data_IF_387746423422
#
_entry.id   IF_387746423422
#
_cell.length_a   1.000
_cell.length_b   1.000
_cell.length_c   1.000
_cell.angle_alpha   90.00
_cell.angle_beta   90.00
_cell.angle_gamma   90.00
#
_symmetry.space_group_name_H-M   'P 1'
#
loop_
_entity.id
_entity.type
_entity.pdbx_description
1 polymer ?
#
# COMPACT_ATOMS: atom_id res chain seq x y z
N UNK A 1 29.01 20.46 2.75
CA UNK A 1 28.51 19.39 1.83
C UNK A 1 26.89 19.03 1.64
N UNK A 2 27.13 18.05 2.51
CA UNK A 2 25.53 17.74 3.05
C UNK A 2 24.61 18.45 3.24
N UNK A 3 24.79 19.57 4.03
CA UNK A 3 23.75 20.49 4.20
C UNK A 3 23.34 21.38 2.98
N UNK A 4 23.73 21.35 2.15
CA UNK A 4 24.00 22.25 0.74
C UNK A 4 23.27 21.43 -0.04
N UNK A 5 23.56 19.66 0.12
CA UNK A 5 22.70 18.98 -0.51
C UNK A 5 20.85 18.52 -0.14
N UNK A 6 21.45 18.50 1.58
CA UNK A 6 19.60 18.63 2.18
C UNK A 6 18.91 19.79 1.74
N UNK A 7 19.71 21.17 1.64
CA UNK A 7 18.88 21.68 0.82
C UNK A 7 18.44 21.95 -0.47
N UNK A 8 19.18 21.50 -1.28
CA UNK A 8 18.72 20.86 -2.70
C UNK A 8 17.76 20.58 -2.59
N UNK A 9 17.44 18.84 -2.18
CA UNK A 9 16.73 18.29 -2.25
C UNK A 9 15.44 18.69 -1.66
N UNK A 10 15.38 19.70 -0.59
CA UNK A 10 13.61 20.40 -0.26
C UNK A 10 13.34 21.11 -1.44
N UNK A 11 14.47 22.28 -1.95
CA UNK A 11 14.18 22.60 -3.02
C UNK A 11 13.68 22.32 -4.20
N UNK A 12 14.12 20.88 -4.88
CA UNK A 12 13.32 20.49 -5.80
C UNK A 12 12.42 20.05 -5.07
N UNK A 13 11.85 19.36 -4.03
CA UNK A 13 10.77 18.42 -3.51
C UNK A 13 9.49 19.73 -3.79
N UNK A 14 9.97 21.48 -3.63
CA UNK A 14 9.22 22.23 -3.23
C UNK A 14 8.61 22.71 -4.77
N UNK A 15 9.74 22.39 -5.78
CA UNK A 15 9.49 22.96 -7.35
C UNK A 15 8.63 21.59 -7.86
N UNK A 16 8.92 20.50 -7.47
CA UNK A 16 8.08 19.78 -7.90
C UNK A 16 6.52 19.57 -7.80
N UNK A 17 6.52 19.72 -6.27
CA UNK A 17 5.42 20.49 -5.64
C UNK A 17 4.43 21.67 -6.47
N UNK A 18 5.07 22.89 -6.47
CA UNK A 18 4.36 24.00 -6.89
C UNK A 18 4.35 23.43 -8.20
N UNK A 19 5.04 22.71 -9.44
CA UNK A 19 4.69 22.45 -10.63
C UNK A 19 3.64 21.61 -10.63
N UNK A 20 3.14 20.62 -9.65
CA UNK A 20 2.13 19.46 -9.46
C UNK A 20 0.84 20.05 -9.73
N UNK A 21 1.42 21.17 -8.30
CA UNK A 21 -0.02 21.96 -7.85
C UNK A 21 -0.57 23.03 -8.99
N UNK A 22 -0.09 23.54 -9.65
CA UNK A 22 0.01 24.59 -10.98
C UNK A 22 -0.97 23.83 -11.91
N UNK A 23 -0.84 22.74 -12.48
CA UNK A 23 -1.44 21.47 -13.63
C UNK A 23 -2.23 21.74 -13.21
N UNK A 24 -3.26 21.85 -11.86
CA UNK A 24 -4.44 21.88 -11.93
C UNK A 24 -5.04 20.55 -11.96
N UNK A 25 -4.50 19.33 -12.06
CA UNK A 25 -4.27 17.82 -12.42
C UNK A 25 -4.08 17.39 -10.83
N UNK A 26 -3.91 18.24 -9.75
CA UNK A 26 -3.77 17.70 -8.43
C UNK A 26 -4.52 17.47 -7.62
N UNK A 27 -4.63 15.89 -7.04
CA UNK A 27 -5.91 15.98 -6.02
C UNK A 27 -5.45 14.40 -5.15
N UNK A 28 -5.87 14.22 -4.30
CA UNK A 28 -5.70 12.98 -3.30
C UNK A 28 -6.02 11.73 -4.02
N UNK A 29 -6.83 11.74 -5.92
CA UNK A 29 -6.76 10.35 -5.89
C UNK A 29 -5.20 10.17 -7.92
N UNK A 30 -4.55 11.60 -7.38
CA UNK A 30 -3.46 11.69 -8.32
C UNK A 30 -2.11 10.34 -7.93
N UNK A 31 -1.59 9.74 -8.23
CA UNK A 31 -0.95 8.87 -7.37
C UNK A 31 0.40 9.97 -7.79
N UNK A 32 1.07 10.90 -7.88
CA UNK A 32 1.96 11.35 -7.41
C UNK A 32 2.01 12.22 -6.36
N UNK A 33 0.79 12.35 -5.58
CA UNK A 33 0.01 12.59 -4.48
C UNK A 33 0.61 12.11 -3.25
N UNK A 34 0.68 10.99 -3.43
CA UNK A 34 1.19 9.72 -2.83
C UNK A 34 2.60 9.14 -2.99
N UNK A 35 3.30 9.79 -4.22
CA UNK A 35 4.89 9.29 -4.13
C UNK A 35 5.53 11.09 -3.23
N UNK A 36 4.77 11.98 -3.75
CA UNK A 36 5.41 13.13 -2.59
C UNK A 36 5.20 12.94 -1.48
N UNK A 37 4.43 12.72 -0.70
CA UNK A 37 4.17 12.23 0.42
C UNK A 37 5.46 11.03 0.84
N UNK A 38 5.10 10.54 0.11
CA UNK A 38 6.28 9.17 0.40
C UNK A 38 7.91 10.39 0.54
N UNK A 39 8.50 10.78 -0.77
CA UNK A 39 9.08 11.14 -1.25
C UNK A 39 9.78 12.07 0.12
N UNK A 40 8.82 12.79 0.32
CA UNK A 40 9.24 14.16 1.51
C UNK A 40 9.72 13.19 2.84
N UNK A 41 9.21 12.18 3.20
CA UNK A 41 8.89 11.24 4.72
C UNK A 41 10.61 10.84 4.54
N UNK A 42 10.31 9.99 3.70
CA UNK A 42 12.04 9.11 3.49
C UNK A 42 13.41 9.47 2.70
N UNK A 43 12.39 10.30 1.79
CA UNK A 43 13.72 10.88 1.28
C UNK A 43 14.19 12.16 1.43
N UNK A 44 13.34 13.02 2.55
CA UNK A 44 13.57 14.87 2.87
C UNK A 44 13.67 14.75 4.48
N UNK A 45 12.89 13.97 4.36
CA UNK A 45 12.31 14.56 6.68
C UNK A 45 13.42 13.28 6.92
N UNK A 46 13.11 12.18 6.64
CA UNK A 46 14.53 11.30 7.25
C UNK A 46 16.02 11.62 7.04
N UNK A 47 16.59 12.02 6.06
CA UNK A 47 18.26 12.09 6.39
C UNK A 47 18.57 14.08 6.85
N UNK A 48 17.28 14.98 7.14
CA UNK A 48 17.42 15.52 7.57
C UNK A 48 17.79 15.32 9.24
N UNK A 49 16.58 14.06 9.87
CA UNK A 49 16.57 13.77 10.90
C UNK A 49 18.29 12.87 11.45
N UNK A 50 18.33 12.32 10.24
CA UNK A 50 19.72 11.59 10.55
C UNK A 50 21.16 12.22 10.46
N UNK A 51 21.47 13.33 9.72
CA UNK A 51 22.32 14.08 9.51
C UNK A 51 22.21 15.09 11.17
N UNK A 52 20.88 16.07 10.96
CA UNK A 52 20.85 16.78 11.94
C UNK A 52 20.26 16.35 13.82
N UNK A 53 20.02 14.62 13.98
CA UNK A 53 19.99 14.30 14.99
C UNK A 53 20.44 13.19 15.70
N UNK A 54 22.01 12.69 14.63
CA UNK A 54 22.65 11.25 14.94
C UNK A 54 21.01 10.17 15.03
N UNK A 55 20.58 9.87 13.68
CA UNK A 55 19.67 8.78 13.78
C UNK A 55 20.21 7.84 12.74
N UNK A 56 21.37 6.82 13.98
CA UNK A 56 21.86 5.62 12.93
C UNK A 56 21.51 4.27 13.28
N UNK A 57 20.47 4.57 13.74
CA UNK A 57 20.01 2.49 13.98
C UNK A 57 20.03 1.51 12.60
N UNK A 58 19.56 2.57 11.95
CA UNK A 58 19.32 1.63 10.34
C UNK A 58 20.42 1.34 9.94
N UNK A 59 21.51 2.56 9.99
CA UNK A 59 23.30 2.35 9.35
C UNK A 59 23.73 1.22 10.54
N UNK A 60 23.47 0.90 11.86
CA UNK A 60 23.77 0.04 12.79
C UNK A 60 23.67 -1.39 12.76
N UNK A 61 22.07 -1.22 12.40
CA UNK A 61 21.31 -2.94 11.78
C UNK A 61 22.09 -3.23 10.61
N UNK A 62 22.38 -2.34 9.61
CA UNK A 62 23.31 -3.12 8.39
C UNK A 62 24.08 -3.17 8.42
N UNK A 63 25.21 -2.95 9.50
CA UNK A 63 26.84 -2.64 10.13
C UNK A 63 27.86 -1.87 8.79
N UNK A 64 26.89 -0.93 8.37
CA UNK A 64 27.10 0.07 7.36
C UNK A 64 27.22 1.43 7.96
N UNK A 65 28.00 2.70 7.43
CA UNK A 65 27.97 3.88 7.83
C UNK A 65 28.60 4.80 6.77
N UNK A 66 27.55 5.16 5.86
CA UNK A 66 27.95 6.41 4.69
C UNK A 66 29.13 7.38 4.87
N UNK A 67 29.96 7.61 4.16
CA UNK A 67 30.76 8.47 4.08
C UNK A 67 29.90 9.82 3.34
N UNK A 68 30.37 11.14 3.48
CA UNK A 68 30.01 12.38 3.10
C UNK A 68 29.00 12.37 1.54
N UNK A 69 30.18 11.27 0.99
CA UNK A 69 30.00 11.74 -1.20
C UNK A 69 29.06 10.92 -0.84
N UNK A 70 28.76 9.38 0.19
CA UNK A 70 28.06 8.51 -0.71
C UNK A 70 26.38 9.02 -0.18
N UNK A 71 26.44 9.46 1.50
CA UNK A 71 24.95 10.53 1.44
C UNK A 71 24.65 11.34 0.62
N UNK A 72 25.35 12.27 -0.03
CA UNK A 72 25.48 13.25 -0.99
C UNK A 72 24.69 12.59 -2.44
N UNK A 73 25.22 11.74 -2.58
CA UNK A 73 24.96 10.49 -3.54
C UNK A 73 23.44 9.92 -3.49
N UNK A 74 22.86 9.81 -2.81
CA UNK A 74 21.89 9.06 -2.22
C UNK A 74 20.95 10.16 -1.90
N UNK A 75 21.09 11.32 -2.03
CA UNK A 75 20.44 12.56 -2.03
C UNK A 75 20.31 12.54 -3.57
N UNK A 76 21.43 12.86 -4.27
CA UNK A 76 21.57 13.15 -5.69
C UNK A 76 20.02 11.90 -6.48
N UNK A 77 20.77 10.78 -6.32
CA UNK A 77 19.50 9.44 -6.63
C UNK A 77 18.40 9.71 -6.42
N UNK A 78 17.78 9.62 -5.51
CA UNK A 78 16.67 10.04 -4.69
C UNK A 78 15.66 11.19 -5.98
N UNK A 79 16.40 12.56 -5.83
CA UNK A 79 16.41 13.55 -6.41
C UNK A 79 15.71 13.57 -7.77
N UNK A 80 16.96 12.87 -8.64
CA UNK A 80 16.77 12.58 -9.72
C UNK A 80 15.61 11.20 -10.19
N UNK A 81 15.50 10.41 -8.98
CA UNK A 81 13.96 8.80 -8.94
C UNK A 81 13.13 10.32 -8.77
N UNK A 82 12.78 10.99 -8.13
CA UNK A 82 11.27 11.64 -8.15
C UNK A 82 11.42 12.71 -9.45
N UNK A 83 12.10 13.47 -9.61
CA UNK A 83 12.17 14.07 -10.93
C UNK A 83 11.51 13.22 -12.36
N UNK A 84 12.31 12.20 -12.68
CA UNK A 84 11.91 11.06 -13.55
C UNK A 84 10.31 10.55 -13.35
N UNK A 85 10.28 10.26 -11.98
CA UNK A 85 8.60 9.65 -11.84
C UNK A 85 7.74 11.02 -12.18
N UNK A 86 8.37 12.15 -11.38
CA UNK A 86 7.15 12.98 -11.80
C UNK A 86 6.83 13.51 -12.95
N UNK A 87 7.52 13.64 -14.18
CA UNK A 87 7.49 14.00 -15.10
C UNK A 87 6.74 13.08 -16.16
N UNK A 88 6.97 12.02 -15.96
CA UNK A 88 6.36 10.61 -16.45
C UNK A 88 5.10 10.60 -16.16
N UNK A 89 4.66 10.33 -14.16
CA UNK A 89 3.26 10.61 -14.21
C UNK A 89 2.11 11.98 -14.43
N UNK A 90 3.16 13.15 -14.28
CA UNK A 90 2.05 14.15 -14.30
C UNK A 90 2.30 14.14 -16.00
N UNK A 91 2.64 13.77 -17.17
CA UNK A 91 2.53 13.44 -18.24
C UNK A 91 1.77 12.81 -18.79
N UNK A 92 1.76 11.36 -18.04
CA UNK A 92 0.44 10.50 -18.94
C UNK A 92 -0.55 10.41 -18.21
N UNK A 93 -0.79 11.27 -16.78
CA UNK A 93 -1.43 11.50 -15.56
C UNK A 93 -2.34 13.47 -15.74
N UNK A 94 -2.08 13.27 -17.00
CA UNK A 94 -2.30 15.03 -17.37
C UNK A 94 -3.77 15.23 -18.09
N UNK A 95 -4.51 14.93 -16.85
CA UNK A 95 -6.37 15.01 -16.53
C UNK A 95 -6.84 15.74 -15.64
N UNK A 96 -7.63 16.83 -15.06
CA UNK A 96 -8.13 17.40 -14.18
C UNK A 96 -9.25 16.50 -13.65
N UNK A 97 -9.47 16.38 -12.60
CA UNK A 97 -11.07 16.05 -11.83
C UNK A 97 -11.42 16.69 -11.87
N UNK A 98 -12.87 16.10 -12.47
CA UNK A 98 -14.02 16.28 -12.80
C UNK A 98 -15.06 15.76 -12.07
N UNK A 99 -15.43 16.12 -11.07
CA UNK A 99 -17.00 15.31 -10.34
C UNK A 99 -18.35 16.01 -10.88
N UNK A 100 -18.22 16.31 -11.68
CA UNK A 100 -19.85 17.62 -12.54
C UNK A 100 -20.47 16.20 -13.18
N UNK A 101 -19.57 15.39 -14.13
CA UNK A 101 -19.98 14.35 -14.63
C UNK A 101 -20.24 13.07 -14.03
N UNK A 102 -20.17 12.97 -12.49
CA UNK A 102 -19.96 11.53 -11.50
C UNK A 102 -21.43 10.96 -11.68
N UNK A 103 -22.08 10.06 -11.81
CA UNK A 103 -22.93 9.13 -12.06
C UNK A 103 -23.51 9.13 -10.29
N UNK A 104 -24.59 8.98 -9.79
CA UNK A 104 -25.39 8.19 -8.86
C UNK A 104 -25.35 6.80 -8.92
N UNK A 105 -24.43 6.07 -7.98
CA UNK A 105 -24.45 4.80 -8.79
C UNK A 105 -25.80 3.94 -7.36
N UNK A 106 -26.22 3.09 -8.67
CA UNK A 106 -27.31 1.87 -7.97
C UNK A 106 -26.66 0.67 -7.73
N UNK A 107 -26.91 -0.17 -6.97
CA UNK A 107 -26.40 -1.54 -6.94
C UNK A 107 -28.18 -2.17 -7.65
N UNK A 108 -28.51 -3.02 -8.65
CA UNK A 108 -29.08 -3.67 -8.55
C UNK A 108 -28.74 -5.06 -8.13
N UNK A 109 -29.94 -5.92 -7.81
CA UNK A 109 -29.98 -7.11 -7.12
C UNK A 109 -28.94 -7.79 -7.24
N UNK A 110 -28.88 -8.10 -9.20
CA UNK A 110 -27.63 -8.69 -9.06
C UNK A 110 -26.37 -8.42 -8.98
N UNK A 111 -26.21 -7.67 -8.48
CA UNK A 111 -24.86 -6.96 -8.40
C UNK A 111 -24.72 -6.86 -7.17
N UNK A 112 -25.74 -7.11 -5.95
CA UNK A 112 -25.73 -7.22 -4.38
C UNK A 112 -25.57 -9.01 -4.23
N UNK A 113 -26.47 -9.76 -5.51
CA UNK A 113 -26.22 -10.96 -5.13
C UNK A 113 -24.95 -11.59 -5.64
N UNK A 114 -24.12 -11.26 -6.79
CA UNK A 114 -22.79 -10.83 -6.79
C UNK A 114 -21.63 -10.73 -5.86
N UNK A 115 -21.68 -9.68 -5.12
CA UNK A 115 -21.02 -9.18 -4.23
C UNK A 115 -21.13 -10.33 -3.04
N UNK A 116 -22.25 -10.21 -2.59
CA UNK A 116 -22.58 -11.64 -1.58
C UNK A 116 -22.20 -12.93 -1.87
N UNK A 117 -22.13 -13.37 -2.70
CA UNK A 117 -21.44 -14.59 -3.61
C UNK A 117 -19.61 -14.57 -3.07
N UNK A 118 -19.65 -13.11 -3.39
CA UNK A 118 -17.58 -13.04 -3.48
C UNK A 118 -17.72 -12.80 -2.25
N UNK A 119 -18.24 -12.39 -1.00
CA UNK A 119 -18.03 -12.18 0.12
C UNK A 119 -18.02 -13.82 1.02
N UNK A 120 -19.19 -14.51 0.04
CA UNK A 120 -18.96 -16.21 1.32
C UNK A 120 -17.80 -16.93 1.06
N UNK A 121 -17.84 -16.92 -0.77
CA UNK A 121 -16.37 -17.45 -1.29
C UNK A 121 -15.22 -17.05 -0.56
N UNK A 122 -15.12 -15.65 -0.39
CA UNK A 122 -13.79 -15.29 -0.01
C UNK A 122 -13.27 -15.57 1.24
N UNK A 123 -14.45 -14.11 2.34
CA UNK A 123 -14.65 -14.36 3.30
C UNK A 123 -13.93 -15.48 4.28
N UNK A 124 -14.85 -16.72 4.24
CA UNK A 124 -14.09 -17.94 5.32
C UNK A 124 -12.22 -17.86 4.79
N UNK A 125 -11.99 -17.66 3.79
CA UNK A 125 -10.96 -17.72 3.59
C UNK A 125 -9.47 -16.86 3.91
N UNK A 126 -10.07 -15.29 3.89
CA UNK A 126 -9.39 -14.12 4.54
C UNK A 126 -9.47 -14.72 5.97
N UNK A 127 -10.77 -14.80 6.71
CA UNK A 127 -10.67 -15.21 8.39
C UNK A 127 -9.87 -16.07 8.61
N UNK A 128 -9.75 -17.32 7.83
CA UNK A 128 -9.21 -18.39 7.66
C UNK A 128 -7.43 -17.91 8.24
N UNK A 129 -7.06 -17.04 7.01
CA UNK A 129 -5.71 -16.60 7.02
C UNK A 129 -5.85 -15.96 8.15
N UNK A 130 -6.28 -14.75 8.12
CA UNK A 130 -6.01 -14.02 9.32
C UNK A 130 -5.61 -14.80 10.58
N UNK A 131 -6.71 -15.60 10.74
CA UNK A 131 -6.41 -16.26 12.20
C UNK A 131 -5.05 -17.23 12.14
N UNK A 132 -5.36 -18.31 10.92
CA UNK A 132 -3.80 -18.31 11.04
C UNK A 132 -2.41 -18.05 11.16
N UNK A 133 -2.81 -16.39 10.65
CA UNK A 133 -1.44 -15.65 11.06
C UNK A 133 -1.71 -14.84 12.39
N UNK A 134 -2.27 -15.15 13.26
CA UNK A 134 -2.57 -14.42 14.20
C UNK A 134 -1.27 -14.23 15.33
N UNK A 135 -0.31 -15.30 15.28
CA UNK A 135 0.77 -15.42 16.09
C UNK A 135 2.06 -15.19 15.28
N UNK A 136 1.58 -14.52 14.04
CA UNK A 136 2.97 -14.48 13.04
C UNK A 136 3.32 -15.46 12.37
N UNK A 137 4.27 -15.29 11.80
CA UNK A 137 5.05 -16.40 10.93
C UNK A 137 6.62 -16.77 12.02
N UNK A 138 6.34 -18.08 12.48
CA UNK A 138 7.30 -18.46 13.08
C UNK A 138 8.55 -19.52 12.33
N UNK A 139 9.82 -19.04 12.88
CA UNK A 139 11.42 -19.73 11.87
C UNK A 139 11.81 -20.59 12.80
N UNK A 140 11.25 -20.60 14.03
CA UNK A 140 11.42 -21.71 14.92
C UNK A 140 11.12 -23.31 15.03
N UNK A 141 10.31 -23.00 13.98
CA UNK A 141 9.44 -24.40 13.09
C UNK A 141 8.21 -24.79 14.10
N UNK A 142 8.05 -23.97 15.45
CA UNK A 142 6.37 -23.85 16.29
C UNK A 142 5.55 -23.05 15.07
N UNK A 143 4.29 -23.53 16.09
CA UNK A 143 3.40 -22.68 14.96
C UNK A 143 2.27 -22.99 14.14
N UNK A 144 1.41 -22.14 13.63
CA UNK A 144 0.41 -22.54 12.51
C UNK A 144 1.13 -22.32 11.23
N UNK A 145 1.73 -20.88 11.09
CA UNK A 145 2.40 -20.79 9.98
C UNK A 145 4.08 -20.54 10.03
N UNK A 146 4.77 -21.69 9.98
CA UNK A 146 6.46 -21.66 9.75
C UNK A 146 6.87 -21.35 8.79
N UNK A 147 8.05 -20.35 8.77
CA UNK A 147 8.69 -20.01 7.53
C UNK A 147 10.53 -20.63 8.22
N UNK A 148 11.03 -21.06 6.95
CA UNK A 148 12.14 -21.21 6.82
C UNK A 148 12.95 -19.55 6.43
N UNK A 149 13.96 -19.47 6.83
CA UNK A 149 14.95 -18.65 6.27
C UNK A 149 15.96 -19.84 5.21
N UNK A 150 15.89 -19.53 3.76
CA UNK A 150 16.44 -20.23 2.89
C UNK A 150 18.28 -19.54 3.31
N UNK A 151 18.97 -20.75 3.41
CA UNK A 151 20.66 -19.99 3.67
C UNK A 151 21.44 -19.38 3.26
N UNK A 152 20.92 -19.71 1.85
CA UNK A 152 21.97 -19.43 0.73
C UNK A 152 21.15 -17.82 0.21
N UNK A 153 20.17 -17.37 0.38
CA UNK A 153 19.63 -16.40 0.06
C UNK A 153 19.10 -15.11 1.50
N UNK A 154 18.60 -15.65 2.28
CA UNK A 154 18.12 -15.11 3.65
C UNK A 154 16.36 -14.99 3.12
N UNK A 155 16.07 -15.35 2.48
CA UNK A 155 14.42 -15.56 2.36
C UNK A 155 13.72 -16.30 2.48
N UNK A 156 12.69 -15.59 3.62
CA UNK A 156 11.98 -16.32 3.80
C UNK A 156 10.61 -17.11 3.13
N UNK A 157 10.58 -18.49 3.65
CA UNK A 157 10.20 -19.30 2.54
C UNK A 157 8.99 -20.04 3.58
N UNK A 158 7.55 -20.50 3.28
CA UNK A 158 7.10 -20.93 4.09
C UNK A 158 7.09 -22.50 4.05
N UNK A 159 6.83 -23.27 4.57
CA UNK A 159 7.50 -24.88 5.14
C UNK A 159 6.40 -25.45 5.00
N UNK A 160 5.02 -25.05 5.64
CA UNK A 160 3.83 -26.11 6.12
C UNK A 160 2.46 -25.09 5.50
N UNK A 161 2.74 -24.51 4.38
CA UNK A 161 1.13 -23.53 4.20
C UNK A 161 2.25 -22.76 3.04
N UNK A 162 0.91 -22.56 2.09
CA UNK A 162 0.88 -22.05 0.70
C UNK A 162 1.07 -19.67 0.80
N UNK A 163 2.10 -19.41 0.01
CA UNK A 163 1.84 -17.75 0.10
C UNK A 163 0.22 -17.42 -0.44
N UNK A 164 -0.54 -18.03 -0.96
CA UNK A 164 -1.83 -18.21 -0.92
C UNK A 164 -2.79 -17.97 0.32
N UNK A 165 -2.86 -18.93 0.84
CA UNK A 165 -3.58 -18.98 2.06
C UNK A 165 -2.43 -17.90 3.39
N UNK A 166 -1.71 -17.98 3.22
CA UNK A 166 -1.37 -16.43 4.56
C UNK A 166 -1.00 -15.46 3.90
N UNK A 167 -1.46 -15.23 2.64
CA UNK A 167 -1.70 -13.48 2.30
C UNK A 167 -3.20 -13.32 1.80
N UNK A 168 -4.22 -14.48 1.43
CA UNK A 168 -5.80 -14.12 1.53
C UNK A 168 -6.46 -13.20 2.82
N UNK A 169 -5.86 -13.01 3.94
CA UNK A 169 -6.56 -12.00 4.95
C UNK A 169 -6.34 -10.81 4.33
N UNK A 170 -5.45 -10.25 2.87
CA UNK A 170 -5.46 -8.92 2.56
C UNK A 170 -6.36 -9.07 1.94
N UNK A 171 -7.46 -9.91 1.27
CA UNK A 171 -8.76 -9.73 0.70
C UNK A 171 -9.66 -8.98 1.83
N UNK A 172 -9.60 -9.12 3.08
CA UNK A 172 -10.15 -8.40 3.83
C UNK A 172 -10.45 -6.94 3.43
N UNK A 173 -9.65 -6.35 2.92
CA UNK A 173 -9.89 -4.93 2.57
C UNK A 173 -10.77 -4.43 1.42
N UNK A 174 -10.56 -5.25 0.53
CA UNK A 174 -11.48 -4.71 -0.57
C UNK A 174 -12.65 -4.96 -0.12
N UNK A 175 -13.07 -6.48 0.45
CA UNK A 175 -14.40 -6.60 0.68
C UNK A 175 -14.98 -5.68 1.90
N UNK A 176 -14.39 -5.00 2.67
CA UNK A 176 -14.44 -4.60 3.60
C UNK A 176 -15.25 -3.13 2.92
N UNK A 177 -14.45 -2.25 2.14
CA UNK A 177 -14.74 -1.61 1.41
C UNK A 177 -15.81 -1.70 0.57
N UNK A 178 -16.25 -2.67 -0.28
CA UNK A 178 -17.02 -2.98 -1.34
C UNK A 178 -18.60 -2.91 -0.56
N UNK A 179 -18.66 -3.46 0.65
CA UNK A 179 -20.11 -3.64 2.20
C UNK A 179 -20.31 -2.15 2.09
N UNK A 180 -19.24 -1.46 2.36
CA UNK A 180 -18.92 0.33 2.72
C UNK A 180 -19.99 1.00 1.17
N UNK A 181 -19.31 0.58 0.30
CA UNK A 181 -19.72 0.97 -1.16
C UNK A 181 -20.96 0.32 -1.51
N UNK A 182 -21.50 -1.03 -1.47
CA UNK A 182 -22.78 -0.95 -2.23
C UNK A 182 -23.97 -1.13 -1.10
N UNK A 183 -23.33 -0.55 -0.04
CA UNK A 183 -24.54 0.18 1.17
C UNK A 183 -24.45 1.74 0.85
N UNK A 184 -24.23 1.94 0.22
CA UNK A 184 -24.01 3.65 -0.17
C UNK A 184 -23.53 4.33 1.66
N UNK A 185 -22.75 4.04 2.24
CA UNK A 185 -21.97 4.14 3.65
C UNK A 185 -22.90 4.51 4.31
N UNK A 186 -23.92 3.84 4.71
CA UNK A 186 -24.64 3.68 5.42
C UNK A 186 -23.77 3.27 7.07
N UNK A 187 -24.08 4.07 8.01
CA UNK A 187 -23.46 3.99 9.03
C UNK A 187 -22.44 2.36 9.97
N UNK A 188 -23.92 1.49 9.66
CA UNK A 188 -23.81 0.04 9.87
C UNK A 188 -22.82 -0.78 9.00
N UNK A 189 -22.89 -0.13 7.86
CA UNK A 189 -21.32 -0.98 7.28
C UNK A 189 -20.43 -0.79 7.42
N UNK A 190 -19.73 -0.06 8.24
CA UNK A 190 -18.55 0.50 8.56
C UNK A 190 -18.48 -0.63 9.79
N UNK A 191 -18.93 -1.09 10.56
CA UNK A 191 -19.12 -2.02 11.04
C UNK A 191 -17.78 -3.59 10.82
N UNK A 192 -17.83 -3.81 9.99
CA UNK A 192 -16.58 -5.04 9.54
C UNK A 192 -15.51 -4.32 9.14
N UNK A 193 -15.51 -2.99 8.61
CA UNK A 193 -14.11 -2.24 8.24
C UNK A 193 -13.38 -2.24 9.40
N UNK A 194 -14.35 -1.50 10.40
CA UNK A 194 -13.82 -1.06 11.42
C UNK A 194 -12.99 -2.34 12.67
N UNK A 195 -14.21 -3.53 12.72
CA UNK A 195 -13.44 -5.27 12.96
C UNK A 195 -12.43 -5.54 11.84
N UNK A 196 -12.12 -5.44 10.93
CA UNK A 196 -11.15 -5.13 10.14
C UNK A 196 -9.38 -4.83 10.49
N UNK A 197 -9.64 -3.16 10.74
CA UNK A 197 -8.92 -2.24 11.15
C UNK A 197 -8.44 -2.67 12.76
N UNK A 198 -9.84 -2.81 13.37
CA UNK A 198 -8.74 -3.03 15.17
C UNK A 198 -8.57 -4.51 15.32
N UNK A 199 -8.72 -5.53 14.14
CA UNK A 199 -8.24 -6.88 14.51
C UNK A 199 -6.87 -6.48 13.92
N UNK A 200 -6.51 -6.20 12.89
CA UNK A 200 -5.13 -5.72 12.04
C UNK A 200 -4.19 -5.02 13.18
N UNK A 201 -4.73 -3.94 13.77
CA UNK A 201 -4.01 -3.40 14.72
C UNK A 201 -4.00 -4.46 15.80
N UNK A 202 -4.39 -4.92 16.73
CA UNK A 202 -4.37 -5.74 17.46
C UNK A 202 -2.99 -6.92 17.34
N UNK A 203 -3.14 -7.77 15.99
CA UNK A 203 -1.95 -8.34 15.26
C UNK A 203 -0.69 -7.98 16.03
N UNK A 204 -0.50 -5.96 15.36
CA UNK A 204 0.49 -5.49 15.17
C UNK A 204 1.46 -5.59 14.16
N UNK A 205 1.17 -6.90 13.21
CA UNK A 205 1.53 -7.00 11.73
C UNK A 205 0.74 -6.96 11.14
N UNK A 206 1.08 -6.18 9.51
CA UNK A 206 0.75 -5.68 8.60
C UNK A 206 0.26 -4.08 8.56
N UNK A 207 0.55 -3.39 9.54
CA UNK A 207 0.07 -1.81 9.97
C UNK A 207 0.30 -1.07 8.44
N UNK A 208 0.75 -1.73 7.34
CA UNK A 208 0.44 -1.22 5.94
C UNK A 208 -1.05 -1.55 5.46
N UNK A 209 -1.56 -2.61 5.23
CA UNK A 209 -2.92 -3.06 5.07
C UNK A 209 -4.18 -2.25 6.40
N UNK A 210 -3.82 -1.57 7.14
CA UNK A 210 -4.63 -0.80 7.82
C UNK A 210 -4.59 0.93 7.27
N UNK A 211 -3.19 1.00 6.92
CA UNK A 211 -3.20 2.62 6.28
C UNK A 211 -3.86 2.63 4.73
N UNK A 212 -3.26 1.73 3.81
CA UNK A 212 -4.21 1.08 2.40
C UNK A 212 -5.79 0.96 2.59
N UNK A 213 -6.36 0.46 3.79
CA UNK A 213 -7.88 0.34 3.81
C UNK A 213 -8.40 1.77 4.01
N UNK A 214 -7.82 2.41 5.19
CA UNK A 214 -8.32 3.66 5.68
C UNK A 214 -7.64 4.74 4.09
N UNK A 215 -7.02 5.10 3.86
CA UNK A 215 -6.59 5.80 2.71
C UNK A 215 -7.86 5.61 1.62
N UNK A 216 -8.11 3.93 1.04
CA UNK A 216 -8.76 3.50 0.05
C UNK A 216 -10.46 3.96 0.76
N UNK A 217 -10.78 3.99 1.66
CA UNK A 217 -11.78 4.56 2.68
C UNK A 217 -11.84 5.71 2.36
N UNK A 218 -10.81 6.63 2.26
CA UNK A 218 -10.92 7.97 2.37
C UNK A 218 -11.37 8.31 0.78
N UNK A 219 -10.31 7.87 -0.03
CA UNK A 219 -10.69 7.72 -1.30
C UNK A 219 -12.04 7.65 -1.67
N UNK A 220 -12.74 6.77 -1.53
CA UNK A 220 -14.50 6.72 -1.50
C UNK A 220 -14.95 7.42 -1.04
N UNK A 221 -14.65 8.42 0.12
CA UNK A 221 -15.16 9.40 0.94
C UNK A 221 -15.18 10.67 -0.02
N UNK A 222 -14.30 10.76 -0.51
CA UNK A 222 -13.77 12.00 -1.08
C UNK A 222 -14.77 11.73 -2.67
N UNK A 223 -14.70 10.27 -3.05
CA UNK A 223 -15.89 10.46 -4.22
C UNK A 223 -16.80 11.01 -4.14
N UNK A 224 -17.45 10.24 -3.14
CA UNK A 224 -18.98 10.23 -2.71
C UNK A 224 -19.20 11.69 -2.50
N UNK A 225 -18.47 12.59 -1.75
CA UNK A 225 -18.57 14.14 -1.16
C UNK A 225 -17.78 14.89 -2.41
N UNK A 226 -17.95 14.40 -3.49
CA UNK A 226 -17.37 15.23 -5.01
C UNK A 226 -16.08 15.72 -4.33
N UNK A 227 -15.42 15.89 -3.46
CA UNK A 227 -14.19 16.35 -3.19
C UNK A 227 -12.85 15.78 -3.52
N UNK A 228 -11.76 16.95 -4.48
CA UNK A 228 -10.53 16.24 -4.70
C UNK A 228 -9.82 16.06 -3.38
N UNK A 229 -9.51 17.18 -2.21
CA UNK A 229 -8.66 16.80 -1.22
C UNK A 229 -9.42 17.02 0.15
N UNK A 230 -8.49 16.49 1.27
CA UNK A 230 -9.46 16.95 2.50
C UNK A 230 -9.52 17.69 2.68
N UNK A 231 -11.02 18.11 3.48
CA UNK A 231 -10.69 19.10 4.41
C UNK A 231 -10.72 19.39 5.20
N UNK A 232 -9.97 20.37 6.12
CA UNK A 232 -9.19 21.15 7.11
C UNK A 232 -9.90 19.74 8.23
N UNK A 233 -10.85 19.86 8.60
CA UNK A 233 -11.52 18.63 9.56
C UNK A 233 -11.04 17.26 9.60
N UNK A 234 -10.74 17.21 8.40
CA UNK A 234 -10.89 15.30 8.16
C UNK A 234 -8.89 14.99 8.82
N UNK A 235 -8.30 16.23 7.81
CA UNK A 235 -6.98 16.30 8.72
C UNK A 235 -6.87 16.18 10.57
N UNK A 236 -7.79 17.37 11.17
CA UNK A 236 -8.17 17.61 12.58
C UNK A 236 -8.11 16.21 13.51
N UNK A 237 -9.25 15.44 12.62
CA UNK A 237 -9.87 14.28 13.19
C UNK A 237 -8.59 13.18 12.92
N UNK A 238 -8.00 12.92 11.40
CA UNK A 238 -7.16 12.16 11.03
C UNK A 238 -5.67 12.17 12.14
N UNK A 239 -5.58 12.99 12.48
CA UNK A 239 -3.92 12.97 13.32
C UNK A 239 -4.25 12.31 14.63
N UNK A 240 -5.27 12.78 15.47
CA UNK A 240 -5.20 11.86 16.62
C UNK A 240 -5.18 10.06 16.07
N UNK A 241 -5.81 10.12 14.99
CA UNK A 241 -6.29 8.52 14.90
C UNK A 241 -4.70 8.05 14.24
N UNK A 242 -4.30 9.08 13.59
CA UNK A 242 -2.65 8.39 13.46
C UNK A 242 -2.05 8.20 14.23
N UNK A 243 -2.13 9.24 15.30
CA UNK A 243 -1.10 9.09 16.96
C UNK A 243 -1.83 7.88 17.46
N UNK A 244 -2.72 7.75 17.98
CA UNK A 244 -3.47 6.73 18.68
C UNK A 244 -2.71 5.03 17.79
N UNK A 245 -2.77 5.01 16.71
CA UNK A 245 -2.79 4.05 15.47
C UNK A 245 -1.23 3.69 15.80
N UNK A 246 -0.42 4.92 15.46
CA UNK A 246 1.35 4.77 16.15
C UNK A 246 1.51 3.94 17.52
N UNK A 247 0.58 4.71 18.28
CA UNK A 247 0.89 4.24 19.88
C UNK A 247 0.41 2.60 19.82
N UNK A 248 -0.68 2.05 19.49
CA UNK A 248 -1.01 0.90 19.61
C UNK A 248 -0.12 0.23 19.00
N UNK A 249 0.48 0.31 17.86
CA UNK A 249 1.06 -0.40 17.08
C UNK A 249 2.74 -0.64 17.32
N UNK A 250 3.22 0.36 18.52
CA UNK A 250 4.14 -0.01 18.94
C UNK A 250 3.98 -0.53 20.47
N UNK A 251 3.07 -0.35 21.10
CA UNK A 251 2.79 -0.46 22.54
C UNK A 251 2.00 -1.77 21.71
N UNK A 252 2.06 -3.03 21.46
CA UNK A 252 0.78 -4.47 21.02
C UNK A 252 0.84 -5.54 22.06
N UNK A 253 1.59 -5.49 23.32
CA UNK A 253 1.78 -6.06 24.54
C UNK A 253 0.82 -5.39 25.79
N UNK A 254 0.83 -3.97 24.84
CA UNK A 254 -0.18 -2.94 26.05
C UNK A 254 -1.72 -3.42 25.94
N UNK A 255 -1.43 -3.53 24.15
CA UNK A 255 -3.13 -3.81 23.58
C UNK A 255 -3.64 -5.01 24.35
N UNK A 256 -2.67 -6.16 23.88
CA UNK A 256 -3.46 -7.61 24.49
C UNK A 256 -3.18 -7.81 25.83
N UNK A 257 -2.38 -7.19 26.74
CA UNK A 257 -2.73 -6.67 28.27
C UNK A 257 -3.94 -6.45 28.76
N UNK A 258 -3.90 -5.41 28.15
CA UNK A 258 -5.87 -4.43 28.03
C UNK A 258 -7.12 -5.12 28.05
N UNK A 259 -6.90 -5.91 26.96
CA UNK A 259 -7.96 -6.92 26.64
C UNK A 259 -7.84 -8.29 27.34
N UNK A 260 -6.77 -8.89 27.68
CA UNK A 260 -6.59 -9.78 28.81
C UNK A 260 -6.69 -9.32 30.12
N UNK A 261 -7.13 -8.24 30.23
CA UNK A 261 -7.55 -8.16 31.34
C UNK A 261 -6.21 -7.71 32.68
N UNK A 262 -4.96 -7.90 31.84
CA UNK A 262 -3.41 -8.05 32.35
C UNK A 262 -3.40 -6.44 32.77
N UNK A 263 -3.39 -5.65 31.80
CA UNK A 263 -3.07 -4.30 31.95
C UNK A 263 -4.09 -3.19 32.40
N UNK A 264 -3.84 -2.37 33.15
CA UNK A 264 -5.05 -1.58 33.45
C UNK A 264 -4.58 0.01 32.46
N UNK A 265 -6.49 0.67 31.92
CA UNK A 265 -6.58 1.16 30.99
C UNK A 265 -5.89 2.21 31.09
N UNK A 266 -5.99 3.16 32.55
CA UNK A 266 -5.04 4.07 33.06
C UNK A 266 -3.69 4.43 32.62
N UNK A 267 -2.83 3.42 32.36
CA UNK A 267 -1.62 3.23 32.20
C UNK A 267 -1.57 3.67 30.30
N UNK A 268 -2.75 3.55 29.53
CA UNK A 268 -2.67 4.28 28.75
C UNK A 268 -2.39 6.03 28.58
N UNK A 269 -3.02 6.64 29.64
CA UNK A 269 -2.64 7.87 29.60
C UNK A 269 -1.12 8.56 30.36
N UNK A 270 -0.32 7.43 30.71
CA UNK A 270 0.93 7.34 31.18
C UNK A 270 1.49 6.99 30.03
N UNK A 271 1.54 6.23 29.16
CA UNK A 271 1.87 6.27 28.16
C UNK A 271 2.13 7.57 26.73
N UNK A 272 1.06 8.06 27.41
CA UNK A 272 1.20 9.55 26.54
C UNK A 272 1.87 10.75 27.45
N UNK A 273 1.53 10.73 28.56
CA UNK A 273 2.63 11.00 29.50
C UNK A 273 3.86 11.21 29.86
N UNK A 274 4.30 10.04 29.93
CA UNK A 274 5.61 9.77 30.50
C UNK A 274 6.75 9.03 29.40
N UNK A 275 6.05 8.49 28.35
CA UNK A 275 7.18 8.39 27.06
C UNK A 275 8.19 8.93 26.70
N UNK A 276 9.28 8.61 27.74
CA UNK A 276 10.49 9.63 27.47
C UNK A 276 11.33 8.54 26.10
N UNK A 277 10.55 7.86 25.87
CA UNK A 277 11.20 7.74 24.30
C UNK A 277 10.78 8.74 23.15
N UNK A 278 11.77 9.29 23.20
CA UNK A 278 11.88 11.01 22.51
C UNK A 278 11.11 10.51 20.40
N UNK A 279 10.35 11.45 20.72
CA UNK A 279 9.89 11.38 19.34
C UNK A 279 10.94 10.92 17.93
N UNK A 280 12.01 11.40 18.31
CA UNK A 280 13.28 10.63 17.62
C UNK A 280 13.42 9.43 17.41
N UNK A 281 12.96 8.68 18.77
CA UNK A 281 12.90 7.07 18.40
C UNK A 281 11.68 6.45 18.01
N UNK A 282 11.03 7.59 18.39
CA UNK A 282 9.94 7.01 17.21
C UNK A 282 9.82 7.08 15.51
N UNK A 283 10.66 7.99 15.33
CA UNK A 283 10.83 8.35 13.60
C UNK A 283 12.25 7.43 13.53
N UNK A 284 12.99 6.81 14.56
CA UNK A 284 14.60 5.62 14.28
C UNK A 284 14.12 4.68 13.29
N UNK A 285 12.28 4.29 13.57
CA UNK A 285 11.79 2.86 13.38
C UNK A 285 12.15 2.25 11.71
N UNK A 286 12.42 1.64 11.27
CA UNK A 286 12.93 1.22 9.95
C UNK A 286 11.95 1.18 9.05
N UNK A 287 10.59 1.84 9.19
CA UNK A 287 9.83 1.98 8.27
C UNK A 287 9.84 3.20 7.18
N UNK A 288 10.68 3.87 7.80
CA UNK A 288 10.63 5.40 7.18
C UNK A 288 12.37 5.54 6.57
N UNK A 289 12.86 4.26 6.81
CA UNK A 289 14.63 4.85 6.70
C UNK A 289 14.84 3.71 5.41
N UNK A 290 14.27 4.34 4.27
CA UNK A 290 14.45 4.11 2.34
C UNK A 290 15.85 4.44 2.30
N UNK A 291 15.87 5.83 3.06
CA UNK A 291 17.29 6.74 2.49
C UNK A 291 18.60 5.69 2.78
N UNK A 292 18.56 5.42 4.23
CA UNK A 292 19.49 4.87 4.62
C UNK A 292 19.56 3.25 3.68
N UNK A 293 18.82 2.58 3.30
CA UNK A 293 18.79 1.76 2.56
C UNK A 293 19.62 1.81 1.51
N UNK A 294 19.03 2.70 0.54
CA UNK A 294 18.91 3.75 -0.63
C UNK A 294 20.57 3.55 -0.39
N UNK A 295 21.22 4.30 0.56
CA UNK A 295 22.68 4.45 0.74
C UNK A 295 23.20 3.17 0.94
N UNK A 296 23.08 1.88 1.21
CA UNK A 296 23.65 1.18 1.73
C UNK A 296 23.58 -0.18 0.23
N UNK A 297 22.52 0.51 -0.58
CA UNK A 297 22.56 0.23 -2.07
C UNK A 297 23.61 0.85 -2.84
N UNK A 298 23.74 1.97 -2.68
CA UNK A 298 24.48 2.23 -3.68
C UNK A 298 25.64 2.70 -3.31
N UNK A 299 26.05 2.22 -2.24
CA UNK A 299 27.45 1.55 -1.83
C UNK A 299 28.01 0.05 -2.22
N UNK A 300 26.94 -1.35 -2.02
CA UNK A 300 27.15 -2.02 -2.49
C UNK A 300 27.37 -2.59 -3.64
N UNK A 301 26.27 -1.65 -4.82
CA UNK A 301 25.94 -1.94 -5.97
C UNK A 301 26.59 -0.56 -6.57
N UNK A 302 27.26 -0.87 -8.05
CA UNK A 302 28.14 -2.14 -8.04
C UNK A 302 29.53 -2.20 -7.24
N UNK A 303 29.53 -1.16 -6.67
CA UNK A 303 31.06 -1.14 -5.79
C UNK A 303 31.64 -2.38 -5.18
N UNK A 304 31.15 -3.11 -4.32
CA UNK A 304 31.14 -4.06 -3.84
C UNK A 304 30.93 -5.73 -4.74
N UNK A 305 29.80 -5.48 -5.19
CA UNK A 305 29.04 -6.48 -6.02
C UNK A 305 30.10 -6.90 -7.48
N UNK A 306 30.64 -6.10 -7.83
CA UNK A 306 31.31 -5.72 -9.39
C UNK A 306 30.33 -5.98 -10.61
N UNK A 307 28.98 -6.14 -10.34
CA UNK A 307 27.77 -5.80 -11.40
C UNK A 307 26.33 -5.49 -10.95
N UNK A 308 25.61 -5.50 -11.86
CA UNK A 308 24.14 -5.47 -11.41
C UNK A 308 23.63 -6.44 -11.54
N UNK A 309 21.82 -6.00 -10.80
CA UNK A 309 21.08 -6.83 -11.54
C UNK A 309 20.03 -7.34 -12.79
N UNK A 310 20.52 -6.14 -13.05
CA UNK A 310 20.13 -6.19 -15.27
C UNK A 310 18.67 -6.72 -14.89
N UNK A 311 17.94 -6.06 -14.17
CA UNK A 311 16.22 -6.32 -13.89
C UNK A 311 15.66 -7.53 -14.25
N UNK A 312 16.46 -8.52 -13.68
CA UNK A 312 16.34 -10.07 -13.34
C UNK A 312 15.87 -10.30 -12.09
N UNK A 313 15.47 -9.49 -11.66
CA UNK A 313 14.65 -9.90 -10.01
C UNK A 313 12.56 -9.50 -10.75
N UNK A 314 12.57 -8.77 -11.95
CA UNK A 314 11.13 -8.92 -12.15
C UNK A 314 11.30 -10.22 -12.70
N UNK A 315 11.77 -11.30 -13.09
CA UNK A 315 11.25 -12.75 -13.75
C UNK A 315 10.62 -13.37 -12.78
N UNK A 316 10.74 -12.88 -11.50
CA UNK A 316 10.07 -13.40 -10.28
C UNK A 316 8.79 -13.53 -10.61
N UNK A 317 8.18 -12.63 -11.25
CA UNK A 317 6.72 -12.42 -11.83
C UNK A 317 5.99 -13.95 -12.48
N UNK A 318 7.04 -14.66 -12.95
CA UNK A 318 6.29 -15.50 -13.67
C UNK A 318 6.60 -17.41 -12.98
N UNK A 319 7.40 -16.90 -11.64
CA UNK A 319 8.06 -17.94 -10.83
C UNK A 319 7.25 -17.98 -9.56
N UNK A 320 7.23 -17.12 -9.46
CA UNK A 320 6.76 -16.85 -7.63
C UNK A 320 5.20 -17.27 -7.61
N UNK A 321 4.44 -16.83 -8.89
CA UNK A 321 2.70 -17.48 -8.79
C UNK A 321 2.75 -18.60 -8.68
N UNK A 322 3.93 -19.81 -8.94
CA UNK A 322 3.44 -20.82 -9.27
C UNK A 322 3.68 -21.66 -8.14
N UNK A 323 2.74 -22.31 -6.89
CA UNK A 323 3.39 -23.07 -5.80
C UNK A 323 4.05 -24.09 -6.02
N UNK A 324 4.82 -23.95 -4.81
CA UNK A 324 5.88 -25.24 -4.73
C UNK A 324 5.26 -26.70 -4.73
N UNK A 325 3.93 -26.65 -4.31
CA UNK A 325 3.40 -28.12 -4.57
C UNK A 325 3.42 -28.56 -5.83
N UNK A 326 2.99 -27.52 -6.79
CA UNK A 326 3.40 -27.78 -8.21
C UNK A 326 4.86 -27.51 -8.93
N UNK A 327 5.07 -27.22 -8.31
CA UNK A 327 6.99 -26.60 -8.89
C UNK A 327 7.96 -26.65 -7.63
N UNK A 328 8.19 -27.96 -6.81
CA UNK A 328 9.16 -27.70 -5.43
C UNK A 328 10.14 -27.29 -5.58
N UNK A 329 11.03 -27.16 -6.47
CA UNK A 329 12.45 -27.06 -6.99
C UNK A 329 12.22 -25.30 -7.81
N UNK A 330 11.24 -24.76 -7.31
CA UNK A 330 11.32 -23.67 -8.15
C UNK A 330 12.19 -22.22 -7.10
N UNK A 331 12.69 -21.35 -8.10
CA UNK A 331 13.67 -20.61 -7.70
C UNK A 331 13.31 -19.90 -6.75
N UNK A 332 14.22 -19.72 -5.26
CA UNK A 332 13.50 -18.41 -4.50
C UNK A 332 13.92 -17.33 -4.90
N UNK A 333 13.40 -16.26 -4.91
CA UNK A 333 13.61 -14.44 -5.00
C UNK A 333 13.79 -14.56 -6.63
N UNK A 334 14.74 -13.83 -7.13
CA UNK A 334 14.81 -13.81 -8.29
C UNK A 334 15.57 -14.97 -8.89
N UNK A 335 14.87 -16.01 -10.25
CA UNK A 335 15.53 -16.84 -10.84
C UNK A 335 16.68 -16.59 -11.07
N UNK A 336 17.10 -15.35 -11.39
CA UNK A 336 18.65 -14.84 -12.26
C UNK A 336 19.45 -14.26 -10.81
N UNK A 337 20.08 -14.76 -10.01
CA UNK A 337 21.03 -13.57 -8.82
C UNK A 337 22.22 -13.19 -9.26
N UNK A 338 22.27 -11.92 -9.70
CA UNK A 338 23.73 -11.35 -9.92
C UNK A 338 24.12 -10.48 -8.53
N UNK A 339 23.15 -10.00 -7.11
CA UNK A 339 24.05 -9.44 -6.56
C UNK A 339 22.56 -9.99 -5.09
N UNK A 340 23.32 -9.80 -4.25
CA UNK A 340 22.70 -10.33 -2.99
C UNK A 340 23.29 -9.65 -2.32
N UNK A 341 22.27 -8.33 -1.57
CA UNK A 341 22.72 -7.68 -0.41
C UNK A 341 23.48 -7.96 0.86
N UNK A 342 22.78 -9.16 1.07
CA UNK A 342 23.07 -10.06 2.22
C UNK A 342 24.35 -10.43 2.47
N UNK A 343 24.73 -10.33 1.24
CA UNK A 343 26.41 -10.77 1.30
C UNK A 343 27.80 -9.25 1.70
N UNK A 344 26.96 -8.42 1.87
CA UNK A 344 27.76 -7.07 2.13
C UNK A 344 27.36 -6.43 3.62
N UNK A 345 26.07 -7.11 4.11
CA UNK A 345 25.50 -6.44 5.31
C UNK A 345 24.40 -7.29 5.49
N UNK A 346 23.71 -6.45 6.95
CA UNK A 346 22.35 -7.22 7.42
C UNK A 346 21.33 -6.47 6.58
N UNK A 347 20.55 -6.93 5.29
CA UNK A 347 19.91 -6.83 4.95
C UNK A 347 18.66 -7.53 4.68
N UNK A 348 18.38 -7.84 6.22
CA UNK A 348 16.79 -8.79 6.59
C UNK A 348 15.90 -7.49 6.77
N UNK A 349 14.77 -8.19 6.46
CA UNK A 349 13.71 -7.47 6.46
C UNK A 349 13.33 -6.00 6.16
N UNK A 350 14.62 -5.36 5.41
CA UNK A 350 14.68 -4.51 4.90
C UNK A 350 13.88 -4.00 3.08
N UNK A 351 14.05 -2.94 3.08
CA UNK A 351 13.21 -2.51 1.27
C UNK A 351 13.94 -1.76 0.68
N UNK A 352 13.85 -2.17 -1.05
CA UNK A 352 15.38 -1.71 -1.93
C UNK A 352 14.48 0.00 -2.25
N UNK A 353 13.40 0.08 -1.88
CA UNK A 353 12.39 1.29 -2.67
C UNK A 353 12.31 1.23 -4.20
N UNK A 354 11.91 1.89 -4.80
CA UNK A 354 11.89 1.97 -6.01
C UNK A 354 13.16 3.04 -6.87
N UNK A 355 13.60 3.62 -6.20
CA UNK A 355 14.97 3.97 -6.72
C UNK A 355 16.18 3.00 -6.32
N UNK A 356 15.91 2.58 -5.10
CA UNK A 356 17.21 1.78 -4.76
C UNK A 356 16.75 0.70 -5.79
N UNK A 357 15.93 -0.05 -6.05
CA UNK A 357 15.67 -1.12 -6.92
C UNK A 357 16.04 -1.18 -8.38
N UNK A 358 15.97 0.23 -9.02
CA UNK A 358 16.13 0.81 -10.12
C UNK A 358 17.50 1.41 -10.16
N UNK A 359 18.43 1.15 -9.19
CA UNK A 359 19.87 1.28 -9.14
C UNK A 359 20.24 0.08 -8.86
N UNK A 360 19.96 -0.98 -8.56
CA UNK A 360 20.28 -2.28 -8.42
C UNK A 360 20.62 -3.04 -9.95
N UNK A 361 19.84 -2.26 -10.57
CA UNK A 361 19.25 -2.79 -11.98
C UNK A 361 20.23 -2.53 -13.19
N UNK A 362 20.69 -1.24 -13.07
CA UNK A 362 21.48 -0.66 -13.92
C UNK A 362 21.92 0.64 -13.61
N UNK A 363 22.17 1.12 -12.45
CA UNK A 363 22.69 2.51 -11.60
C UNK A 363 21.72 3.57 -12.26
N UNK A 364 22.31 4.55 -12.86
CA UNK A 364 21.32 5.92 -13.43
C UNK A 364 20.46 5.16 -14.45
N UNK A 365 20.69 4.42 -15.76
CA UNK A 365 19.87 4.12 -16.52
C UNK A 365 18.54 3.45 -15.77
N UNK A 366 19.20 1.94 -14.81
CA UNK A 366 18.13 1.80 -14.19
C UNK A 366 17.18 2.49 -13.36
N UNK A 367 17.28 3.50 -12.72
CA UNK A 367 16.61 4.52 -11.81
C UNK A 367 15.66 5.24 -12.68
N UNK A 368 16.27 6.02 -13.94
CA UNK A 368 15.52 6.57 -14.50
C UNK A 368 14.67 5.80 -15.15
N UNK A 369 14.78 4.53 -16.08
CA UNK A 369 13.77 3.31 -16.45
C UNK A 369 12.78 3.35 -15.70
N UNK A 370 13.29 2.26 -14.03
CA UNK A 370 12.21 2.44 -13.38
C UNK A 370 11.05 3.40 -12.88
N UNK A 371 11.77 4.30 -12.78
CA UNK A 371 10.68 5.30 -12.32
C UNK A 371 9.97 6.46 -13.62
N UNK A 372 10.16 6.24 -14.56
CA UNK A 372 9.83 6.51 -15.23
C UNK A 372 8.34 5.45 -16.09
N UNK A 373 8.90 4.20 -16.32
CA UNK A 373 7.74 2.94 -16.46
C UNK A 373 7.03 2.80 -15.57
N UNK A 374 6.97 3.01 -14.15
CA UNK A 374 5.97 2.98 -13.28
C UNK A 374 5.54 4.41 -13.19
N UNK A 375 6.02 5.74 -13.39
CA UNK A 375 5.15 6.85 -13.33
C UNK A 375 4.18 6.80 -14.75
N UNK A 376 4.72 6.22 -15.74
CA UNK A 376 4.01 6.12 -16.99
C UNK A 376 2.85 5.14 -16.68
N UNK A 377 2.65 3.58 -15.73
CA UNK A 377 2.00 3.16 -15.75
C UNK A 377 0.87 4.04 -14.94
N UNK A 378 1.43 4.61 -13.70
CA UNK A 378 0.24 4.77 -12.60
C UNK A 378 -0.43 6.23 -13.17
N UNK A 379 0.36 7.08 -14.19
CA UNK A 379 -0.12 8.76 -14.54
C UNK A 379 -1.24 7.29 -15.41
N UNK A 380 -1.27 6.89 -16.08
CA UNK A 380 -2.19 6.22 -17.25
C UNK A 380 -3.31 5.73 -16.56
N UNK A 381 -3.25 5.11 -15.65
CA UNK A 381 -4.08 4.33 -14.84
C UNK A 381 -5.04 5.61 -13.90
N UNK A 382 -4.32 6.88 -13.70
CA UNK A 382 -5.18 8.16 -13.34
C UNK A 382 -6.08 8.71 -14.66
N UNK A 383 -4.99 8.84 -15.58
CA UNK A 383 -6.31 9.22 -17.11
C UNK A 383 -6.89 8.57 -17.52
N UNK A 384 -7.14 7.17 -16.95
CA UNK A 384 -8.02 5.98 -17.85
C UNK A 384 -9.48 6.37 -16.34
N UNK A 385 -8.99 5.99 -15.35
CA UNK A 385 -9.82 6.57 -14.29
C UNK A 385 -10.84 7.82 -14.51
N UNK A 386 -10.21 8.96 -14.77
CA UNK A 386 -10.98 10.35 -14.93
C UNK A 386 -11.54 10.53 -16.06
N UNK A 387 -11.16 9.39 -17.33
CA UNK A 387 -11.74 9.68 -18.74
C UNK A 387 -12.55 8.76 -19.00
N UNK A 388 -12.59 7.73 -18.19
CA UNK A 388 -13.56 6.25 -18.45
C UNK A 388 -14.03 5.88 -17.27
N UNK A 389 -13.09 5.26 -16.41
CA UNK A 389 -13.46 4.46 -15.18
C UNK A 389 -13.86 5.38 -13.80
N UNK A 390 -14.05 6.13 -13.95
CA UNK A 390 -15.37 7.18 -13.09
C UNK A 390 -16.49 7.33 -13.50
N UNK A 391 -17.33 6.55 -14.13
CA UNK A 391 -18.34 6.60 -14.35
C UNK A 391 -19.30 5.01 -13.87
N UNK A 392 -17.78 3.99 -13.73
CA UNK A 392 -17.95 3.06 -13.64
C UNK A 392 -18.25 2.95 -12.24
N UNK A 393 -18.71 2.36 -11.35
CA UNK A 393 -19.52 1.89 -9.75
C UNK A 393 -18.06 0.56 -9.40
N UNK A 394 -17.86 0.06 -9.95
CA UNK A 394 -16.71 -1.38 -9.69
C UNK A 394 -14.81 -0.63 -9.93
N UNK A 395 -14.91 -0.21 -11.02
CA UNK A 395 -13.58 1.10 -11.37
C UNK A 395 -13.44 2.00 -10.06
N UNK A 396 -14.29 2.63 -10.44
CA UNK A 396 -14.05 3.64 -8.72
C UNK A 396 -13.53 2.93 -7.41
N UNK A 397 -13.99 1.20 -7.36
CA UNK A 397 -14.24 0.86 -5.93
C UNK A 397 -12.27 0.60 -6.27
N UNK A 398 -12.07 -0.27 -7.32
CA UNK A 398 -10.99 -1.04 -7.60
C UNK A 398 -9.93 0.17 -7.66
N UNK A 399 -10.03 1.33 -8.16
CA UNK A 399 -8.97 2.72 -8.07
C UNK A 399 -9.02 2.95 -6.78
N UNK A 400 -9.79 3.35 -5.94
CA UNK A 400 -9.60 3.52 -4.80
C UNK A 400 -8.82 2.75 -4.01
N UNK A 401 -9.32 1.80 -3.95
CA UNK A 401 -7.95 0.37 -3.60
C UNK A 401 -7.32 0.22 -4.03
N UNK A 402 -7.12 0.35 -4.89
CA UNK A 402 -5.10 0.46 -5.66
C UNK A 402 -4.61 1.26 -5.53
N UNK A 403 -4.75 2.87 -5.59
CA UNK A 403 -3.99 3.76 -5.48
C UNK A 403 -3.21 3.81 -4.32
N UNK A 404 -4.02 3.44 -3.22
CA UNK A 404 -2.86 3.40 -1.45
C UNK A 404 -1.89 2.07 -1.77
N UNK A 405 -2.21 1.38 -2.18
CA UNK A 405 -1.32 0.01 -2.44
C UNK A 405 0.23 0.84 -3.29
N UNK A 406 0.10 1.89 -4.00
CA UNK A 406 0.94 2.31 -4.85
C UNK A 406 1.79 3.14 -3.55
N UNK A 407 2.21 3.46 -2.48
CA UNK A 407 2.97 3.53 -1.51
C UNK A 407 3.95 2.64 -0.99
N UNK A 408 3.29 1.60 -1.08
CA UNK A 408 3.66 -0.19 -0.58
C UNK A 408 4.53 -0.58 -2.09
N UNK A 409 4.59 0.26 -3.21
CA UNK A 409 5.90 -0.35 -4.28
C UNK A 409 6.14 0.59 -4.17
N UNK A 410 6.15 2.12 -4.02
CA UNK A 410 7.35 2.63 -3.70
C UNK A 410 8.37 2.39 -3.04
N UNK A 411 8.01 1.93 -1.39
CA UNK A 411 8.37 1.52 -0.81
C UNK A 411 9.29 0.33 -0.94
N UNK A 412 8.63 -0.86 -1.32
CA UNK A 412 9.37 -2.08 -1.19
C UNK A 412 9.98 -2.04 -2.79
N UNK A 413 9.93 -1.60 -3.83
CA UNK A 413 10.35 -1.60 -5.26
C UNK A 413 9.82 -3.05 -5.37
N UNK A 414 10.57 -3.43 -6.87
CA UNK A 414 10.49 -5.01 -7.04
C UNK A 414 8.87 -5.15 -7.63
N UNK A 415 8.37 -6.32 -7.22
CA UNK A 415 7.30 -7.16 -7.34
C UNK A 415 6.27 -7.35 -6.57
N UNK A 416 6.54 -6.78 -5.14
CA UNK A 416 5.97 -6.28 -4.08
C UNK A 416 4.21 -6.07 -4.77
N UNK A 417 3.99 -5.37 -5.16
CA UNK A 417 2.85 -4.47 -5.64
C UNK A 417 2.29 -5.46 -6.80
N UNK A 418 2.66 -6.65 -7.36
CA UNK A 418 1.70 -7.93 -7.95
C UNK A 418 1.28 -8.41 -6.96
N UNK A 419 2.20 -9.15 -6.22
CA UNK A 419 1.96 -10.17 -5.24
C UNK A 419 0.14 -9.30 -3.86
N UNK A 420 0.94 -8.13 -3.37
CA UNK A 420 -0.27 -7.71 -2.88
C UNK A 420 -1.53 -7.11 -3.75
N UNK A 421 -1.03 -6.09 -4.67
CA UNK A 421 -2.30 -6.16 -5.94
C UNK A 421 -3.22 -7.13 -5.95
N UNK A 422 -2.64 -8.60 -6.13
CA UNK A 422 -3.31 -9.81 -6.52
C UNK A 422 -4.43 -9.88 -5.54
N UNK A 423 -4.18 -10.17 -4.04
CA UNK A 423 -4.75 -10.43 -3.11
C UNK A 423 -5.79 -9.24 -2.85
N UNK A 424 -5.46 -7.68 -2.85
CA UNK A 424 -6.07 -6.71 -2.74
C UNK A 424 -7.38 -6.27 -3.66
N UNK A 425 -7.42 -7.08 -4.89
CA UNK A 425 -8.06 -6.43 -6.02
C UNK A 425 -8.71 -7.77 -6.40
N UNK A 426 -8.50 -9.11 -6.14
CA UNK A 426 -9.31 -10.20 -6.71
C UNK A 426 -10.49 -10.41 -6.34
N UNK A 427 -11.03 -9.74 -5.22
CA UNK A 427 -12.31 -9.78 -4.53
C UNK A 427 -13.43 -8.92 -5.07
N UNK A 428 -12.43 -7.66 -6.15
CA UNK A 428 -13.52 -6.92 -6.44
C UNK A 428 -13.42 -6.99 -8.00
N UNK A 429 -12.41 -8.20 -8.83
CA UNK A 429 -12.68 -8.65 -9.99
C UNK A 429 -13.48 -9.95 -9.46
N UNK A 430 -13.19 -10.84 -9.05
CA UNK A 430 -14.34 -11.80 -9.05
C UNK A 430 -15.68 -11.70 -8.82
N UNK A 431 -16.10 -10.22 -8.15
CA UNK A 431 -17.29 -9.58 -8.12
C UNK A 431 -17.95 -9.16 -9.45
N UNK A 432 -16.71 -8.70 -10.02
CA UNK A 432 -17.24 -8.21 -11.49
C UNK A 432 -17.80 -9.46 -12.27
N UNK A 433 -16.93 -10.32 -12.10
CA UNK A 433 -16.73 -11.68 -13.04
C UNK A 433 -18.38 -12.30 -12.57
N UNK A 434 -18.03 -12.66 -11.46
CA UNK A 434 -19.81 -13.17 -11.00
C UNK A 434 -21.25 -12.22 -11.20
N UNK A 435 -20.99 -11.03 -11.49
CA UNK A 435 -21.96 -10.11 -12.03
C UNK A 435 -22.09 -10.28 -13.20
N UNK A 436 -21.32 -10.55 -14.18
CA UNK A 436 -21.36 -10.64 -15.74
C UNK A 436 -22.01 -11.98 -16.08
N UNK A 437 -21.58 -13.03 -15.05
CA UNK A 437 -22.04 -14.64 -15.48
C UNK A 437 -23.37 -14.45 -14.96
N UNK A 438 -23.53 -14.32 -13.61
CA UNK A 438 -25.40 -14.49 -13.11
C UNK A 438 -26.01 -13.36 -14.47
N UNK A 439 -25.81 -12.26 -15.07
CA UNK A 439 -26.58 -11.67 -16.16
C UNK A 439 -26.76 -12.59 -16.97
N UNK A 440 -25.43 -13.11 -17.81
CA UNK A 440 -25.28 -13.96 -18.54
C UNK A 440 -26.75 -15.59 -18.79
N UNK A 441 -26.27 -15.56 -17.50
CA UNK A 441 -27.28 -16.91 -16.96
C UNK A 441 -28.76 -16.84 -16.71
N UNK A 442 -29.40 -15.72 -16.37
CA UNK A 442 -30.18 -15.17 -16.14
C UNK A 442 -30.73 -14.56 -17.58
N UNK A 443 -30.19 -13.83 -18.14
CA UNK A 443 -30.16 -13.49 -19.70
C UNK A 443 -30.72 -14.42 -20.60
N UNK A 444 -29.34 -15.51 -20.16
CA UNK A 444 -30.09 -16.60 -20.99
C UNK A 444 -31.24 -17.38 -21.26
N UNK A 445 -31.76 -17.48 -19.91
CA UNK A 445 -33.25 -18.14 -18.84
C UNK A 445 -34.28 -16.87 -18.91
N UNK A 446 -34.12 -16.01 -19.69
CA UNK A 446 -35.33 -14.96 -19.05
C UNK A 446 -35.56 -14.57 -20.94
N UNK A 447 -36.34 -15.11 -21.62
CA UNK A 447 -37.80 -15.21 -21.87
C UNK A 447 -38.83 -15.49 -21.05
N UNK A 448 -38.63 -15.22 -19.97
CA UNK A 448 -39.27 -15.41 -18.73
C UNK A 448 -39.88 -14.10 -18.31
N UNK A 449 -41.19 -13.29 -19.03
CA UNK A 449 -41.69 -12.30 -18.91
C UNK A 449 -42.36 -12.47 -17.45
N UNK A 450 -41.61 -12.10 -16.38
CA UNK A 450 -42.10 -11.84 -15.22
C UNK A 450 -43.00 -10.32 -15.35
N UNK A 451 -44.27 -9.91 -15.47
CA UNK A 451 -44.63 -8.51 -15.57
C UNK A 451 -44.46 -7.68 -14.42
N UNK A 452 -43.46 -6.68 -14.70
CA UNK A 452 -42.90 -5.51 -13.86
C UNK A 452 -44.25 -5.48 -13.36
N UNK A 453 -44.57 -5.57 -12.10
CA UNK A 453 -45.30 -4.83 -10.83
C UNK A 453 -45.06 -3.33 -10.69
N UNK A 454 -45.81 -2.37 -11.81
CA UNK A 454 -44.98 -0.80 -11.48
C UNK A 454 -45.41 -1.14 -9.55
N UNK A 455 -44.06 -0.33 -8.76
CA UNK A 455 -44.41 -0.17 -7.55
C UNK A 455 -45.19 0.54 -7.40
N UNK A 456 -46.64 1.04 -6.63
CA UNK A 456 -47.64 2.34 -6.47
C UNK A 456 -46.70 3.69 -6.27
N UNK A 457 -47.70 4.29 -7.16
CA UNK A 457 -47.18 5.59 -7.20
C UNK A 457 -47.02 6.31 -5.65
N UNK A 458 -45.89 6.13 -5.58
CA UNK A 458 -45.95 6.97 -3.98
C UNK A 458 -45.98 8.49 -4.18
N UNK A 459 -47.62 8.87 -4.17
CA UNK A 459 -47.78 10.39 -4.14
C UNK A 459 -47.62 10.89 -2.94
N UNK A 460 -46.21 12.33 -3.08
CA UNK A 460 -46.19 12.52 -2.12
C UNK A 460 -47.48 13.25 -1.53
N UNK A 461 -47.82 14.06 -0.08
CA UNK A 461 -48.55 15.09 0.21
C UNK A 461 -48.72 15.93 -0.71
N UNK A 462 -49.01 16.45 -1.15
CA UNK A 462 -49.42 17.61 -1.64
C UNK A 462 -49.17 18.78 -0.54
N UNK A 463 -48.19 19.81 -0.45
CA UNK A 463 -47.51 20.76 0.55
C UNK A 463 -49.27 21.06 1.02
N UNK A 464 -49.73 21.72 1.64
CA UNK A 464 -50.58 22.63 2.24
C UNK A 464 -49.81 23.55 2.56
N UNK A 465 -50.46 24.23 1.52
CA UNK A 465 -50.36 25.84 1.64
C UNK A 465 -50.55 26.80 3.25
#
# INVERSE_FOLDING_TARGET
MIETALIAQVLVVALVVVVFLSTGTASMFHPLTYYLVFHTLVFVIRPLLVHGFGIDNAWLFMGYWPSAAEFVKSLTVSSVALVAFSVACGWSGRVKPDFSRAPTFTFDRLDITAFALTVAALGPLAIYSAILRQDGADFTGTGDVQMERDPLTGQPVYVNTTGYIAEAHSMGLPLTLGIIWVSRFHPLSFIPFLAFVSYRAYLGWGRWAIIMGVLGMVLLVLYHTRTKWFRWWQLAIGLPVLLLFHTLGNNRDFLRGVLAGTESPGKLFSIFQGGQGSFVESVSNQDIANFDFLAFILWAVPQQSGTYTWFTQYLQLFTEPIPRMLWPDKPIGAPVKWVSLHDYGNFSNLTTSLAGDGWMSAGWIGVIVTMVVVGLILGRLHRWFWESGFTNRYAVLFYCAFIPLSLQWYRDGNITIVKFGFFSLLPILLWIGATKALRVWIGSGAELRLPLRRPPAFRLPADRA
#
